data_IF_350205281048
#
_entry.id   IF_350205281048
#
_cell.length_a   1.000
_cell.length_b   1.000
_cell.length_c   1.000
_cell.angle_alpha   90.00
_cell.angle_beta   90.00
_cell.angle_gamma   90.00
#
_symmetry.space_group_name_H-M   'P 1'
#
loop_
_entity.id
_entity.type
_entity.pdbx_description
1 polymer ?
#
# COMPACT_ATOMS: atom_id res chain seq x y z
N UNK A 1 -4.40 13.30 -29.65
CA UNK A 1 -5.42 12.64 -30.41
C UNK A 1 -6.21 13.70 -31.68
N UNK A 2 -5.19 14.15 -32.46
CA UNK A 2 -5.66 14.98 -33.24
C UNK A 2 -6.34 14.34 -34.56
N UNK A 3 -6.65 12.87 -34.65
CA UNK A 3 -7.56 12.23 -35.63
C UNK A 3 -8.81 12.02 -34.90
N UNK A 4 -9.08 12.22 -33.79
CA UNK A 4 -10.29 12.47 -33.27
C UNK A 4 -10.81 13.57 -32.96
N UNK A 5 -10.30 15.05 -32.99
CA UNK A 5 -10.54 16.35 -33.49
C UNK A 5 -12.08 16.45 -33.50
N UNK A 6 -12.83 15.61 -34.78
CA UNK A 6 -14.17 15.81 -34.56
C UNK A 6 -15.36 14.52 -34.49
N UNK A 7 -14.81 13.84 -32.85
CA UNK A 7 -15.26 12.49 -32.57
C UNK A 7 -16.42 13.12 -31.46
N UNK A 8 -17.06 12.56 -31.44
CA UNK A 8 -17.99 12.69 -29.75
C UNK A 8 -17.78 12.32 -29.00
N UNK A 9 -17.52 12.08 -27.91
CA UNK A 9 -17.56 11.71 -26.51
C UNK A 9 -17.56 9.81 -26.63
N UNK A 10 -19.21 10.05 -27.26
CA UNK A 10 -19.55 7.86 -27.26
C UNK A 10 -18.66 7.21 -28.27
N UNK A 11 -17.63 7.86 -29.15
CA UNK A 11 -16.86 7.12 -30.30
C UNK A 11 -15.65 7.18 -29.29
N UNK A 12 -15.37 7.57 -28.32
CA UNK A 12 -14.34 7.48 -27.74
C UNK A 12 -14.09 6.59 -27.27
N UNK A 13 -12.81 5.62 -26.68
CA UNK A 13 -12.13 4.26 -25.95
C UNK A 13 -12.40 5.48 -24.47
N UNK A 14 -12.58 4.71 -23.41
CA UNK A 14 -12.56 5.09 -22.20
C UNK A 14 -11.17 5.58 -21.79
N UNK A 15 -10.00 5.25 -22.39
CA UNK A 15 -8.90 6.24 -21.65
C UNK A 15 -8.40 6.74 -22.96
N UNK A 16 -9.24 7.68 -24.05
CA UNK A 16 -9.16 8.18 -24.96
C UNK A 16 -10.22 9.62 -24.17
N UNK A 17 -11.15 9.07 -23.41
CA UNK A 17 -12.17 10.30 -22.99
C UNK A 17 -11.33 10.91 -21.74
N UNK A 18 -10.45 10.05 -21.20
CA UNK A 18 -10.02 10.16 -20.13
C UNK A 18 -8.74 11.20 -20.48
N UNK A 19 -8.39 10.89 -21.25
CA UNK A 19 -7.05 11.51 -21.25
C UNK A 19 -7.70 13.18 -22.46
N UNK A 20 -8.54 13.61 -22.87
CA UNK A 20 -9.25 14.57 -23.47
C UNK A 20 -9.85 15.36 -22.12
N UNK A 21 -10.32 15.13 -20.98
CA UNK A 21 -10.91 15.44 -19.56
C UNK A 21 -9.43 15.91 -19.61
N UNK A 22 -8.73 15.21 -19.12
CA UNK A 22 -7.24 15.48 -18.32
C UNK A 22 -6.64 17.29 -19.35
N UNK A 23 -6.51 16.85 -20.52
CA UNK A 23 -6.22 17.96 -21.90
C UNK A 23 -7.20 19.48 -21.27
N UNK A 24 -8.64 19.21 -20.88
CA UNK A 24 -9.51 20.09 -20.79
C UNK A 24 -9.30 20.45 -19.54
N UNK A 25 -8.85 19.89 -18.39
CA UNK A 25 -8.75 20.12 -16.90
C UNK A 25 -7.11 21.31 -16.74
N UNK A 26 -6.64 21.18 -17.52
CA UNK A 26 -4.95 22.10 -18.48
C UNK A 26 -5.07 22.53 -18.50
N UNK A 27 -6.07 22.82 -19.72
CA UNK A 27 -6.58 24.68 -20.77
C UNK A 27 -6.57 25.86 -19.72
N UNK A 28 -7.04 25.51 -18.59
CA UNK A 28 -6.94 26.55 -17.68
C UNK A 28 -5.82 27.15 -16.79
N UNK A 29 -4.29 26.51 -17.37
CA UNK A 29 -3.32 26.25 -16.77
C UNK A 29 -3.68 26.42 -15.46
N UNK A 30 -4.21 25.12 -14.70
CA UNK A 30 -4.33 25.24 -13.27
C UNK A 30 -3.14 24.48 -12.26
N UNK A 31 -2.79 25.29 -11.03
CA UNK A 31 -2.01 24.93 -10.37
C UNK A 31 -1.99 23.66 -9.79
N UNK A 32 -3.55 23.15 -9.68
CA UNK A 32 -3.79 21.85 -8.73
C UNK A 32 -4.92 21.20 -9.80
N UNK A 33 -4.04 19.99 -10.42
CA UNK A 33 -5.19 19.18 -10.84
C UNK A 33 -6.29 17.76 -9.81
N UNK A 34 -7.27 18.23 -10.14
CA UNK A 34 -7.86 16.91 -9.02
C UNK A 34 -8.49 15.89 -10.08
N UNK A 35 -8.02 14.66 -9.49
CA UNK A 35 -8.41 13.24 -10.05
C UNK A 35 -9.60 12.01 -9.47
N UNK A 36 -10.28 12.75 -9.81
CA UNK A 36 -11.62 11.66 -9.04
C UNK A 36 -11.77 10.71 -9.41
N UNK A 37 -10.80 9.15 -9.33
CA UNK A 37 -11.83 8.23 -9.60
C UNK A 37 -11.16 7.35 -11.05
N UNK A 38 -10.02 8.74 -11.48
CA UNK A 38 -9.93 8.67 -13.38
C UNK A 38 -9.78 7.51 -13.62
N UNK A 39 -9.50 6.54 -13.53
CA UNK A 39 -8.96 4.68 -13.35
C UNK A 39 -9.93 3.81 -13.18
N UNK A 40 -10.89 4.15 -12.40
CA UNK A 40 -11.93 2.93 -11.98
C UNK A 40 -12.38 2.26 -12.48
N UNK A 41 -13.10 2.89 -14.31
CA UNK A 41 -13.61 2.13 -15.31
C UNK A 41 -13.00 1.76 -16.45
N UNK A 42 -11.35 1.80 -16.05
CA UNK A 42 -10.08 1.58 -17.15
C UNK A 42 -9.46 0.17 -17.21
N UNK A 43 -9.26 -0.75 -18.39
CA UNK A 43 -8.67 -1.92 -17.90
C UNK A 43 -7.18 -1.57 -17.47
N UNK A 44 -6.77 -2.56 -16.95
CA UNK A 44 -5.35 -2.20 -16.17
C UNK A 44 -3.95 -1.47 -17.29
N UNK A 45 -3.95 -1.97 -18.42
CA UNK A 45 -3.03 -1.40 -18.99
C UNK A 45 -3.52 0.23 -19.40
N UNK A 46 -4.58 0.73 -19.65
CA UNK A 46 -5.21 1.75 -20.02
C UNK A 46 -4.68 2.69 -18.83
N UNK A 47 -5.37 2.65 -17.40
CA UNK A 47 -5.30 2.63 -16.12
C UNK A 47 -3.76 3.19 -15.94
N UNK A 48 -2.48 2.26 -16.43
CA UNK A 48 -1.50 2.54 -16.48
C UNK A 48 -0.80 3.69 -17.48
N UNK A 49 -1.27 3.54 -18.42
CA UNK A 49 -1.03 5.01 -19.25
C UNK A 49 -1.19 6.15 -19.04
N UNK A 50 -2.77 6.38 -18.21
CA UNK A 50 -3.24 7.19 -17.38
C UNK A 50 -2.01 7.95 -16.04
N UNK A 51 -2.20 6.94 -15.30
CA UNK A 51 -1.01 6.99 -14.83
C UNK A 51 0.01 7.83 -14.23
N UNK A 52 0.96 7.05 -15.72
CA UNK A 52 2.28 7.68 -16.52
C UNK A 52 1.60 9.06 -17.16
N UNK A 53 0.81 9.04 -17.75
CA UNK A 53 0.92 10.54 -18.20
C UNK A 53 0.22 11.39 -16.98
N UNK A 54 -0.20 11.35 -16.04
CA UNK A 54 -0.41 12.06 -14.88
C UNK A 54 0.51 12.34 -14.44
N UNK A 55 1.72 11.44 -13.95
CA UNK A 55 3.01 11.86 -13.59
C UNK A 55 3.90 12.42 -14.48
N UNK A 56 3.24 12.00 -15.67
CA UNK A 56 4.54 13.32 -16.81
C UNK A 56 4.50 14.75 -17.04
N UNK A 57 2.27 15.06 -16.27
CA UNK A 57 1.94 15.94 -16.09
C UNK A 57 2.67 16.83 -15.20
N UNK A 58 2.39 16.38 -13.91
CA UNK A 58 3.17 16.37 -12.71
C UNK A 58 4.55 16.95 -12.62
N UNK A 59 5.84 16.09 -13.17
CA UNK A 59 7.17 16.38 -13.62
C UNK A 59 7.33 17.70 -14.60
N UNK A 60 6.42 17.74 -15.58
CA UNK A 60 6.70 18.63 -16.78
C UNK A 60 6.07 20.11 -16.42
N UNK A 61 5.02 19.98 -16.10
CA UNK A 61 4.14 21.23 -15.55
C UNK A 61 4.88 22.09 -13.72
N UNK A 62 5.04 20.35 -13.07
CA UNK A 62 5.10 21.61 -11.51
C UNK A 62 4.00 21.76 -11.20
N UNK A 63 3.08 21.21 -11.10
CA UNK A 63 1.51 21.27 -10.17
C UNK A 63 1.32 20.56 -9.64
N UNK A 64 0.69 20.28 -8.80
CA UNK A 64 0.02 19.43 -7.33
C UNK A 64 -1.10 18.62 -8.70
N UNK A 65 -0.63 17.29 -8.08
CA UNK A 65 -1.72 16.35 -8.22
C UNK A 65 -2.35 15.47 -7.30
N UNK A 66 -3.60 16.02 -6.96
CA UNK A 66 -4.90 15.07 -5.93
C UNK A 66 -5.80 14.10 -6.49
N UNK A 67 -4.86 13.14 -6.31
CA UNK A 67 -6.00 11.93 -6.25
C UNK A 67 -7.13 11.13 -5.33
N UNK A 68 -8.14 10.59 -5.69
CA UNK A 68 -9.28 10.27 -4.72
C UNK A 68 -9.11 8.75 -5.43
N UNK A 69 -8.88 8.20 -4.79
CA UNK A 69 -9.54 6.61 -5.32
C UNK A 69 -9.29 5.70 -4.04
N UNK A 70 -10.08 4.09 -4.31
CA UNK A 70 -10.04 3.32 -3.17
C UNK A 70 -9.03 2.25 -3.81
N UNK A 71 -8.30 2.56 -4.92
CA UNK A 71 -7.52 1.39 -5.34
C UNK A 71 -6.12 1.62 -5.17
N UNK A 72 -5.47 1.10 -4.16
CA UNK A 72 -4.27 1.14 -3.13
C UNK A 72 -2.97 1.07 -4.36
N UNK A 73 -3.19 0.08 -5.05
CA UNK A 73 -1.87 0.27 -6.28
C UNK A 73 -1.89 1.57 -7.09
N UNK A 74 -2.90 2.19 -7.09
CA UNK A 74 -2.75 3.46 -7.97
C UNK A 74 -2.45 4.38 -6.72
N UNK A 75 -2.46 4.47 -5.73
CA UNK A 75 -2.17 5.12 -4.29
C UNK A 75 -0.18 5.05 -4.26
N UNK A 76 0.00 3.52 -4.14
CA UNK A 76 1.68 3.50 -4.48
C UNK A 76 2.57 3.71 -5.55
N UNK A 77 1.89 3.60 -6.94
CA UNK A 77 2.36 3.79 -8.11
C UNK A 77 2.83 5.02 -7.88
N UNK A 78 1.91 5.93 -8.16
CA UNK A 78 2.43 7.27 -8.37
C UNK A 78 1.97 8.68 -7.15
N UNK A 79 1.35 8.16 -6.05
CA UNK A 79 1.73 9.51 -5.13
C UNK A 79 2.50 9.07 -4.08
N UNK A 80 3.18 10.56 -3.44
CA UNK A 80 4.14 10.53 -2.32
C UNK A 80 3.39 10.70 -0.98
N UNK A 81 2.63 11.26 -1.19
CA UNK A 81 1.17 11.48 0.22
C UNK A 81 0.35 10.81 -0.20
N UNK A 82 -0.24 10.19 1.36
CA UNK A 82 -1.65 9.77 1.15
C UNK A 82 -2.50 10.38 2.41
N UNK A 83 -3.58 10.67 2.40
CA UNK A 83 -4.32 10.76 3.21
C UNK A 83 -5.72 9.91 3.53
N UNK A 84 -5.90 9.17 4.17
CA UNK A 84 -6.65 8.12 4.72
C UNK A 84 -8.34 9.10 4.94
N UNK A 85 -9.42 8.61 4.68
CA UNK A 85 -10.45 9.20 5.05
C UNK A 85 -10.70 8.03 5.38
N UNK A 86 -12.04 8.41 6.54
CA UNK A 86 -13.03 7.47 7.41
C UNK A 86 -14.13 8.35 8.04
N UNK A 87 -15.30 7.57 7.77
CA UNK A 87 -16.44 8.80 8.13
C UNK A 87 -16.33 9.85 7.94
N UNK A 88 -16.21 10.11 6.73
CA UNK A 88 -15.59 11.92 6.44
C UNK A 88 -14.81 12.72 7.19
N UNK A 89 -13.48 12.07 8.25
CA UNK A 89 -12.70 12.74 8.46
C UNK A 89 -11.41 12.27 7.82
N UNK A 90 -10.45 12.92 7.70
CA UNK A 90 -9.11 12.46 7.81
C UNK A 90 -8.39 11.58 8.97
N UNK A 91 -8.45 10.23 8.81
CA UNK A 91 -8.22 9.28 9.76
C UNK A 91 -6.45 9.26 10.18
N UNK A 92 -6.15 9.35 8.96
CA UNK A 92 -4.75 9.26 8.99
C UNK A 92 -4.15 9.85 7.58
N UNK A 93 -2.78 10.51 7.40
CA UNK A 93 -2.32 11.19 6.44
C UNK A 93 -0.20 10.86 6.78
N UNK A 94 0.00 10.94 5.68
CA UNK A 94 1.53 10.95 5.88
C UNK A 94 2.10 10.67 4.10
N UNK A 95 3.28 10.30 4.35
CA UNK A 95 4.56 9.46 3.18
C UNK A 95 3.60 8.37 2.99
N UNK A 96 3.56 8.07 1.62
CA UNK A 96 3.15 6.48 1.08
C UNK A 96 3.74 5.86 1.54
N UNK A 97 5.45 5.59 2.12
CA UNK A 97 6.01 4.45 2.37
C UNK A 97 5.68 4.17 3.78
N UNK A 98 5.84 5.55 4.57
CA UNK A 98 5.51 5.29 5.83
C UNK A 98 3.94 4.89 6.06
N UNK A 99 3.35 5.36 5.94
CA UNK A 99 1.77 5.07 5.85
C UNK A 99 1.51 3.61 5.78
N UNK A 100 2.06 3.36 5.02
CA UNK A 100 1.91 2.12 4.26
C UNK A 100 3.01 0.88 4.45
N UNK A 101 4.11 1.06 5.58
CA UNK A 101 4.59 0.37 6.14
C UNK A 101 4.11 0.21 7.77
N UNK A 102 3.53 1.41 8.34
CA UNK A 102 3.02 0.94 9.37
C UNK A 102 1.97 2.41 9.71
N UNK A 103 0.53 1.46 9.34
CA UNK A 103 -0.63 2.58 9.75
C UNK A 103 -1.01 2.68 11.17
N UNK A 104 -1.29 3.60 11.53
CA UNK A 104 -1.61 4.10 12.70
C UNK A 104 -2.94 4.12 12.82
N UNK A 105 -3.62 4.24 12.06
CA UNK A 105 -5.46 3.99 12.31
C UNK A 105 -5.87 2.67 11.76
N UNK A 106 -7.37 2.14 12.71
CA UNK A 106 -7.69 1.57 12.89
C UNK A 106 -8.17 1.11 10.36
N UNK A 107 -8.51 2.65 10.32
CA UNK A 107 -8.76 2.35 8.85
C UNK A 107 -7.46 2.17 8.08
N UNK A 108 -6.30 2.88 8.26
CA UNK A 108 -4.99 2.57 7.79
C UNK A 108 -4.82 0.74 7.70
N UNK A 109 -4.99 0.44 8.65
CA UNK A 109 -4.52 -1.24 9.07
C UNK A 109 -5.64 -1.75 7.86
N UNK A 110 -6.93 -1.24 8.32
CA UNK A 110 -8.42 -1.72 7.00
C UNK A 110 -7.71 -1.85 5.53
N UNK A 111 -7.17 -0.89 5.26
CA UNK A 111 -6.93 -0.70 3.88
C UNK A 111 -5.27 -1.24 3.41
N UNK A 112 -4.18 -1.16 4.27
CA UNK A 112 -3.46 -1.72 3.73
C UNK A 112 -2.73 -3.07 4.11
N UNK A 113 -3.98 -3.61 5.31
CA UNK A 113 -3.83 -5.03 5.09
C UNK A 113 -4.92 -5.90 5.21
N UNK A 114 -5.89 -5.85 3.82
CA UNK A 114 -7.26 -6.12 3.82
C UNK A 114 -7.77 -7.63 4.53
N UNK A 115 -6.76 -8.49 4.71
CA UNK A 115 -6.53 -9.92 4.85
C UNK A 115 -6.66 -9.99 6.43
N UNK A 116 -6.55 -9.25 7.39
CA UNK A 116 -6.27 -8.95 8.76
C UNK A 116 -5.47 -10.38 9.42
N UNK A 117 -5.92 -10.69 10.43
CA UNK A 117 -5.34 -11.81 10.89
C UNK A 117 -6.81 -12.97 10.98
N UNK A 118 -6.96 -13.61 9.48
CA UNK A 118 -7.83 -14.86 9.31
C UNK A 118 -7.68 -15.74 10.44
N UNK A 119 -8.71 -15.72 11.43
CA UNK A 119 -8.66 -16.82 12.82
C UNK A 119 -9.14 -18.08 12.05
N UNK A 120 -8.68 -18.23 10.83
CA UNK A 120 -8.39 -20.14 10.43
C UNK A 120 -7.69 -19.85 10.59
N UNK A 121 -6.52 -19.49 10.27
CA UNK A 121 -5.15 -19.63 9.75
C UNK A 121 -4.18 -20.01 10.83
N UNK A 122 -4.61 -19.57 12.08
CA UNK A 122 -3.99 -19.64 13.68
C UNK A 122 -4.60 -20.78 14.69
N UNK A 123 -3.53 -20.90 15.58
CA UNK A 123 -4.59 -21.32 16.72
C UNK A 123 -4.60 -20.48 18.12
N UNK A 124 -5.66 -19.46 18.42
CA UNK A 124 -5.26 -18.54 19.16
C UNK A 124 -5.21 -18.84 20.82
N UNK A 125 -5.82 -20.35 20.76
CA UNK A 125 -5.23 -20.72 22.64
C UNK A 125 -4.18 -21.14 22.80
N UNK A 126 -2.94 -21.60 21.51
CA UNK A 126 -1.78 -21.82 21.33
C UNK A 126 -0.53 -20.82 21.17
N UNK A 127 -0.96 -19.67 20.36
CA UNK A 127 0.22 -19.06 19.06
C UNK A 127 -0.60 -17.43 19.94
N UNK A 128 0.65 -16.49 19.69
CA UNK A 128 -0.04 -14.88 20.00
C UNK A 128 0.61 -14.41 18.51
N UNK A 129 0.20 -13.43 17.85
CA UNK A 129 0.53 -12.99 16.81
C UNK A 129 1.27 -11.93 16.89
N UNK A 130 2.08 -11.95 16.19
CA UNK A 130 3.21 -10.72 15.73
C UNK A 130 3.08 -10.02 14.47
N UNK A 131 3.31 -8.91 14.14
CA UNK A 131 3.52 -8.57 12.60
C UNK A 131 4.81 -7.67 12.50
N UNK A 132 5.89 -7.97 11.84
CA UNK A 132 7.18 -7.73 11.21
C UNK A 132 6.82 -6.57 10.24
N UNK A 133 7.81 -5.38 9.94
CA UNK A 133 7.48 -4.92 9.23
C UNK A 133 9.05 -4.28 8.91
N UNK A 134 9.23 -4.99 7.64
CA UNK A 134 11.00 -4.61 6.93
C UNK A 134 10.94 -3.28 6.24
N UNK A 135 11.49 -2.42 6.16
CA UNK A 135 11.89 -1.21 5.98
C UNK A 135 12.95 -0.48 4.48
N UNK A 136 13.81 -1.76 4.15
CA UNK A 136 14.60 -1.76 3.25
C UNK A 136 14.49 -3.06 2.80
N UNK A 137 14.92 -3.51 1.63
CA UNK A 137 15.02 -4.28 0.45
C UNK A 137 16.22 -5.66 1.34
N UNK A 138 17.38 -5.38 1.98
CA UNK A 138 18.29 -5.94 3.00
C UNK A 138 17.71 -7.13 3.97
N UNK A 139 16.70 -5.65 4.67
CA UNK A 139 16.23 -6.83 5.27
C UNK A 139 14.96 -7.89 5.18
N UNK A 140 14.05 -7.23 3.99
CA UNK A 140 13.02 -8.14 3.46
C UNK A 140 13.41 -9.28 3.06
N UNK A 141 14.61 -9.26 2.82
CA UNK A 141 15.43 -10.36 2.24
C UNK A 141 16.27 -11.66 3.01
N UNK A 142 16.00 -11.42 4.35
CA UNK A 142 16.21 -11.81 6.24
C UNK A 142 15.54 -12.84 5.79
N UNK A 143 15.54 -14.29 5.74
CA UNK A 143 14.79 -15.51 6.00
C UNK A 143 14.64 -15.77 7.78
N UNK A 144 13.80 -14.85 8.01
CA UNK A 144 13.27 -14.61 9.74
C UNK A 144 12.63 -15.99 9.95
N UNK A 145 11.86 -16.79 9.37
CA UNK A 145 11.10 -18.32 9.64
C UNK A 145 12.37 -19.39 10.08
N UNK A 146 13.44 -19.19 8.95
CA UNK A 146 14.66 -19.92 8.85
C UNK A 146 15.15 -19.37 9.97
N UNK A 147 15.84 -18.51 10.37
CA UNK A 147 16.23 -17.89 11.37
C UNK A 147 15.72 -18.08 12.99
N UNK A 148 14.47 -18.12 13.36
CA UNK A 148 13.53 -18.47 14.40
C UNK A 148 14.48 -19.81 15.07
N UNK A 149 13.49 -20.84 13.44
CA UNK A 149 13.71 -21.86 13.67
C UNK A 149 15.22 -22.75 13.78
N UNK A 150 16.66 -22.51 13.10
CA UNK A 150 17.91 -22.39 13.89
C UNK A 150 18.40 -21.95 14.88
N UNK A 151 18.45 -20.50 14.81
CA UNK A 151 19.02 -20.15 16.23
C UNK A 151 18.42 -20.07 17.53
N UNK A 152 17.07 -20.07 17.56
CA UNK A 152 16.13 -20.03 18.70
C UNK A 152 15.01 -21.47 19.04
N UNK A 153 15.53 -22.38 17.90
CA UNK A 153 14.50 -23.55 17.83
C UNK A 153 12.84 -23.16 18.13
N UNK A 154 12.76 -22.40 17.30
CA UNK A 154 11.10 -21.93 17.08
C UNK A 154 10.52 -21.83 15.70
N UNK A 155 9.57 -22.72 16.17
CA UNK A 155 8.64 -22.86 14.92
C UNK A 155 7.35 -22.19 14.70
N UNK A 156 7.40 -21.34 13.79
CA UNK A 156 5.94 -20.36 13.75
C UNK A 156 5.57 -20.45 12.49
N UNK A 157 3.92 -20.29 12.48
CA UNK A 157 3.20 -20.35 11.19
C UNK A 157 3.39 -18.73 10.33
N UNK A 158 3.44 -18.88 9.23
CA UNK A 158 3.07 -17.83 8.17
C UNK A 158 1.33 -17.36 7.88
N UNK A 159 0.98 -16.33 8.64
CA UNK A 159 -0.34 -16.16 8.54
C UNK A 159 -0.41 -15.48 7.06
N UNK A 160 0.14 -14.21 6.79
CA UNK A 160 0.69 -13.33 5.79
C UNK A 160 2.26 -13.08 5.90
N UNK A 161 2.21 -12.64 4.26
CA UNK A 161 3.60 -11.84 3.91
C UNK A 161 3.43 -11.38 2.91
N UNK A 162 3.75 -10.49 2.55
CA UNK A 162 3.48 -9.46 1.14
C UNK A 162 5.04 -8.49 1.46
N UNK A 163 5.75 -8.52 -0.13
CA UNK A 163 6.52 -7.59 -0.51
C UNK A 163 6.05 -6.42 -0.91
N UNK A 164 6.55 -5.33 -1.13
CA UNK A 164 6.10 -4.26 -2.12
C UNK A 164 7.17 -3.33 -2.14
N UNK A 165 7.28 -2.47 -3.77
CA UNK A 165 7.97 -2.09 -4.08
C UNK A 165 7.49 -0.53 -4.13
N UNK A 166 8.09 0.23 -3.65
CA UNK A 166 7.60 2.05 -3.22
C UNK A 166 8.46 2.62 -3.70
N UNK A 167 8.24 3.29 -5.26
CA UNK A 167 9.46 4.02 -5.92
C UNK A 167 10.63 2.88 -6.05
N UNK A 168 11.72 3.23 -5.33
CA UNK A 168 13.02 2.89 -5.43
C UNK A 168 13.32 2.34 -3.79
N UNK A 169 12.22 2.07 -3.03
CA UNK A 169 12.85 1.54 -1.90
C UNK A 169 11.46 0.10 -2.00
N UNK A 170 11.88 -0.93 -1.18
CA UNK A 170 11.12 -1.99 -1.19
C UNK A 170 10.90 -2.30 0.43
N UNK A 171 9.61 -2.41 0.91
CA UNK A 171 8.88 -2.53 1.83
C UNK A 171 8.71 -4.22 1.73
N UNK A 172 8.20 -4.99 3.36
CA UNK A 172 7.75 -6.01 3.62
C UNK A 172 7.20 -6.00 4.74
N UNK A 173 6.06 -6.72 4.67
CA UNK A 173 5.47 -7.09 5.95
C UNK A 173 5.18 -8.59 6.01
N UNK A 174 5.21 -9.24 7.13
CA UNK A 174 5.07 -10.37 7.76
C UNK A 174 4.27 -11.17 8.62
N UNK A 175 2.93 -11.29 8.82
CA UNK A 175 2.28 -11.84 10.31
C UNK A 175 3.06 -13.34 10.65
N UNK A 176 3.47 -13.51 11.71
CA UNK A 176 3.74 -14.63 12.22
C UNK A 176 2.74 -14.99 13.39
N UNK A 177 2.09 -16.19 13.67
CA UNK A 177 1.70 -17.11 14.34
C UNK A 177 2.55 -17.77 15.43
N UNK A 178 3.28 -17.39 16.77
CA UNK A 178 4.10 -17.81 17.57
C UNK A 178 3.76 -18.34 18.63
N UNK A 179 4.34 -19.99 19.31
CA UNK A 179 3.72 -20.59 20.31
C UNK A 179 3.85 -19.38 21.29
N UNK A 180 2.95 -19.47 21.82
CA UNK A 180 2.54 -18.29 23.48
C UNK A 180 4.21 -18.40 24.22
N UNK A 181 4.12 -19.82 24.59
CA UNK A 181 5.72 -20.36 25.20
C UNK A 181 6.83 -19.57 24.93
N UNK A 182 6.92 -19.48 24.21
CA UNK A 182 8.56 -18.97 23.43
C UNK A 182 7.86 -17.62 22.80
N UNK A 183 6.96 -16.96 22.63
CA UNK A 183 6.17 -15.71 22.50
C UNK A 183 7.77 -14.55 22.42
N UNK A 184 8.04 -14.57 23.66
CA UNK A 184 8.62 -13.35 24.47
C UNK A 184 10.07 -13.38 23.78
N UNK A 185 10.53 -14.63 23.41
CA UNK A 185 11.90 -15.08 23.25
C UNK A 185 11.90 -14.83 21.80
N UNK A 186 10.65 -14.89 20.92
CA UNK A 186 10.85 -14.52 19.85
C UNK A 186 10.85 -13.34 19.87
N UNK A 187 10.39 -12.90 19.99
CA UNK A 187 10.04 -11.10 19.61
C UNK A 187 11.34 -10.37 20.37
N UNK A 188 12.20 -11.01 21.41
CA UNK A 188 13.60 -10.48 21.60
C UNK A 188 14.40 -10.44 20.70
N UNK A 189 14.65 -11.67 19.99
CA UNK A 189 15.81 -11.85 18.87
C UNK A 189 15.02 -11.00 17.91
N UNK A 190 13.92 -10.54 17.21
CA UNK A 190 13.64 -10.51 15.98
C UNK A 190 13.66 -8.66 16.54
N UNK A 191 13.50 -8.19 17.54
CA UNK A 191 13.89 -7.00 18.11
C UNK A 191 15.81 -6.76 17.88
N UNK A 192 16.41 -7.75 17.97
CA UNK A 192 17.67 -7.45 17.77
C UNK A 192 17.97 -6.91 16.26
N UNK A 193 17.09 -7.21 15.46
CA UNK A 193 17.46 -7.33 13.97
C UNK A 193 17.32 -5.94 13.33
N UNK A 194 18.38 -5.02 12.99
CA UNK A 194 18.17 -3.73 12.37
C UNK A 194 17.26 -3.12 11.38
N UNK A 195 16.49 -2.12 11.32
CA UNK A 195 15.56 -2.28 10.37
C UNK A 195 14.20 -2.88 10.16
N UNK A 196 14.01 -3.73 11.23
CA UNK A 196 12.61 -4.38 11.73
C UNK A 196 11.86 -4.13 12.72
N UNK A 197 10.73 -3.60 12.73
CA UNK A 197 9.54 -3.19 13.47
C UNK A 197 8.89 -4.22 14.01
N UNK A 198 8.44 -4.32 15.13
CA UNK A 198 8.12 -5.52 15.01
C UNK A 198 6.17 -4.89 16.33
N UNK A 199 5.43 -5.18 15.69
CA UNK A 199 4.09 -4.89 16.37
C UNK A 199 3.39 -6.32 16.72
N UNK A 200 2.91 -6.42 18.45
CA UNK A 200 2.15 -7.22 18.94
C UNK A 200 0.56 -7.00 18.42
N UNK A 201 0.10 -7.88 18.04
CA UNK A 201 -1.56 -7.81 17.32
C UNK A 201 -2.32 -8.56 18.70
N UNK A 202 -3.10 -7.82 19.33
CA UNK A 202 -4.21 -8.15 20.35
C UNK A 202 -5.24 -8.95 19.21
N UNK A 203 -5.92 -9.52 20.33
CA UNK A 203 -6.77 -10.37 19.55
C UNK A 203 -8.38 -9.74 19.11
N UNK A 204 -8.57 -8.70 19.75
CA UNK A 204 -9.32 -7.43 20.01
C UNK A 204 -9.69 -6.62 19.04
N UNK A 205 -9.11 -6.62 17.76
CA UNK A 205 -9.02 -5.09 16.50
C UNK A 205 -10.29 -6.49 15.32
N UNK A 206 -11.30 -6.43 15.58
CA UNK A 206 -12.46 -6.38 15.23
C UNK A 206 -12.70 -5.36 14.06
#
# INVERSE_FOLDING_TARGET
>A
LPDKANAYPAQLSGGQQQRIAIARALATDPKVLLCDEATSALDPNTTRQILELIRDINKKLGITVVVITHQMSVVKEICSHVAILDGGVVAESGLVGTVFAAPKSAAGRRLVFPGGADAQVYDPAGERLVRLVFKDSKTTSIPMVARLAAEENIFCNVISASTQSLSEEVYGSMMLGIPSAHFDRAVAFIKNIANVQVEEVDHDVQ
#
